data_IF_047549211285
#
_entry.id   IF_047549211285
#
_cell.length_a   1.000
_cell.length_b   1.000
_cell.length_c   1.000
_cell.angle_alpha   90.00
_cell.angle_beta   90.00
_cell.angle_gamma   90.00
#
_symmetry.space_group_name_H-M   'P 1'
#
loop_
_entity.id
_entity.type
_entity.pdbx_description
1 polymer ?
#
# COMPACT_ATOMS: atom_id res chain seq x y z
N UNK A 1 13.12 4.95 10.15
CA UNK A 1 13.65 5.19 9.43
C UNK A 1 14.82 4.68 8.11
N UNK A 2 13.79 4.87 6.84
CA UNK A 2 15.06 4.59 6.03
C UNK A 2 15.45 5.65 5.66
N UNK A 3 16.93 6.07 5.83
CA UNK A 3 17.71 7.29 4.93
C UNK A 3 17.83 6.83 3.44
N UNK A 4 17.22 7.70 2.96
CA UNK A 4 17.80 7.80 1.36
C UNK A 4 18.82 8.83 1.21
N UNK A 5 19.79 8.48 0.82
CA UNK A 5 21.27 9.24 0.80
C UNK A 5 20.70 10.12 -0.63
N UNK A 6 21.59 11.38 0.22
CA UNK A 6 21.61 12.55 -0.91
C UNK A 6 21.74 13.04 -2.40
N UNK A 7 21.77 11.97 -2.75
CA UNK A 7 22.22 11.84 -4.16
C UNK A 7 21.24 11.57 -5.13
N UNK A 8 19.98 11.07 -5.04
CA UNK A 8 18.79 10.33 -5.17
C UNK A 8 18.52 9.08 -5.85
N UNK A 9 17.51 8.29 -5.47
CA UNK A 9 17.09 6.92 -6.02
C UNK A 9 18.16 5.98 -5.83
N UNK A 10 19.65 5.85 -5.21
CA UNK A 10 20.32 4.56 -4.74
C UNK A 10 19.87 4.41 -3.92
N UNK A 11 19.47 3.27 -3.73
CA UNK A 11 19.09 2.78 -2.05
C UNK A 11 20.11 1.76 -2.26
N UNK A 12 20.98 1.74 -0.67
CA UNK A 12 21.92 0.51 -0.81
C UNK A 12 21.24 -0.08 -0.71
N UNK A 13 20.83 -1.29 -1.33
CA UNK A 13 19.88 -2.23 -1.65
C UNK A 13 20.40 -3.63 -0.31
N UNK A 14 21.38 -3.68 -0.56
CA UNK A 14 21.91 -4.72 0.80
C UNK A 14 21.42 -3.84 2.66
N UNK A 15 21.54 -2.49 2.63
CA UNK A 15 21.76 -1.98 4.04
C UNK A 15 20.16 -1.76 4.33
N UNK A 16 19.51 -1.13 3.11
CA UNK A 16 18.26 -1.10 3.15
C UNK A 16 17.62 -3.06 3.48
N UNK A 17 17.67 -3.55 2.89
CA UNK A 17 16.94 -5.08 3.04
C UNK A 17 17.57 -5.45 4.86
N UNK A 18 18.65 -5.36 5.19
CA UNK A 18 19.11 -5.47 6.41
C UNK A 18 18.03 -4.81 7.47
N UNK A 19 18.23 -3.15 7.11
CA UNK A 19 17.84 -2.45 7.97
C UNK A 19 16.32 -3.19 8.52
N UNK A 20 15.23 -3.46 7.01
CA UNK A 20 13.88 -3.83 6.74
C UNK A 20 14.17 -5.07 7.95
N UNK A 21 14.90 -6.13 7.37
CA UNK A 21 15.05 -7.17 8.33
C UNK A 21 14.65 -7.08 10.08
N UNK A 22 15.89 -6.17 10.52
CA UNK A 22 16.15 -5.46 11.91
C UNK A 22 14.21 -4.94 11.88
N UNK A 23 13.50 -4.11 11.60
CA UNK A 23 12.52 -3.70 11.76
C UNK A 23 11.36 -4.36 11.75
N UNK A 24 11.42 -5.12 10.68
CA UNK A 24 10.55 -6.41 11.08
C UNK A 24 10.46 -7.42 12.14
N UNK A 25 11.38 -7.86 12.48
CA UNK A 25 12.20 -8.40 13.60
C UNK A 25 11.53 -7.66 15.33
N UNK A 26 12.51 -6.50 15.04
CA UNK A 26 11.62 -5.80 16.40
C UNK A 26 10.62 -5.33 16.37
N UNK A 27 9.33 -5.21 15.33
CA UNK A 27 8.10 -5.04 15.82
C UNK A 27 7.43 -6.04 15.98
N UNK A 28 8.03 -7.29 15.56
CA UNK A 28 7.26 -8.65 15.82
C UNK A 28 7.69 -9.02 17.47
N UNK A 29 8.70 -8.66 17.93
CA UNK A 29 9.13 -9.24 19.30
C UNK A 29 8.13 -7.75 20.18
N UNK A 30 7.86 -6.59 20.24
CA UNK A 30 6.97 -5.76 20.21
C UNK A 30 5.47 -6.74 20.55
N UNK A 31 5.15 -6.87 19.11
CA UNK A 31 3.84 -7.46 19.22
C UNK A 31 3.78 -8.52 19.61
N UNK A 32 4.59 -9.71 19.99
CA UNK A 32 4.33 -10.76 20.92
C UNK A 32 4.56 -10.56 22.18
N UNK A 33 5.21 -9.33 22.99
CA UNK A 33 4.87 -8.75 24.26
C UNK A 33 3.56 -8.60 24.47
N UNK A 34 3.40 -7.11 23.94
CA UNK A 34 2.02 -7.12 23.88
C UNK A 34 0.90 -8.20 23.97
N UNK A 35 0.83 -9.43 23.12
CA UNK A 35 -0.12 -10.03 23.03
C UNK A 35 -0.16 -11.75 23.82
N UNK A 36 1.31 -11.52 24.68
CA UNK A 36 1.36 -12.31 26.06
C UNK A 36 1.21 -11.91 27.28
N UNK A 37 1.23 -10.41 26.83
CA UNK A 37 1.00 -9.80 28.56
C UNK A 37 -0.50 -9.00 28.42
N UNK A 38 -1.09 -8.64 27.19
CA UNK A 38 -2.51 -8.98 27.07
C UNK A 38 -3.65 -9.84 26.18
N UNK A 39 -4.46 -10.71 26.43
CA UNK A 39 -5.42 -11.52 25.88
C UNK A 39 -6.41 -10.13 24.72
N UNK A 40 -6.06 -10.65 23.69
CA UNK A 40 -6.96 -9.92 22.66
C UNK A 40 -7.56 -10.51 22.17
N UNK A 41 -8.98 -10.17 21.16
CA UNK A 41 -10.32 -11.14 20.61
C UNK A 41 -10.01 -10.95 19.28
N UNK A 42 -9.28 -9.83 18.74
CA UNK A 42 -9.14 -9.30 17.72
C UNK A 42 -8.12 -8.76 17.33
N UNK A 43 -7.05 -9.21 16.62
CA UNK A 43 -5.79 -8.18 16.13
C UNK A 43 -6.19 -7.55 14.90
N UNK A 44 -5.89 -6.16 14.48
CA UNK A 44 -6.45 -5.54 13.29
C UNK A 44 -5.23 -5.06 12.72
N UNK A 45 -4.91 -5.64 11.93
CA UNK A 45 -3.51 -5.41 11.30
C UNK A 45 -3.74 -4.72 9.52
N UNK A 46 -3.24 -3.60 9.70
CA UNK A 46 -2.72 -2.57 7.97
C UNK A 46 -1.47 -2.53 7.59
N UNK A 47 -1.61 -3.90 7.07
CA UNK A 47 -0.05 -4.69 5.91
C UNK A 47 0.92 -4.88 7.44
N UNK A 48 0.71 -5.33 8.48
CA UNK A 48 1.43 -5.86 9.40
C UNK A 48 2.37 -7.17 9.05
N UNK A 49 2.78 -7.04 8.09
CA UNK A 49 3.67 -7.99 7.52
C UNK A 49 4.26 -8.96 8.42
N UNK A 50 5.25 -8.54 9.05
CA UNK A 50 6.17 -8.78 10.36
C UNK A 50 5.22 -9.98 11.12
N UNK A 51 3.97 -9.74 11.47
CA UNK A 51 2.94 -10.46 12.22
C UNK A 51 2.19 -11.80 11.42
N UNK A 52 2.05 -11.19 10.18
CA UNK A 52 1.46 -12.16 9.04
C UNK A 52 2.01 -13.30 9.15
N UNK A 53 3.15 -12.88 8.74
CA UNK A 53 4.62 -13.73 8.21
C UNK A 53 5.14 -14.56 9.42
N UNK A 54 4.71 -14.21 11.04
CA UNK A 54 5.45 -15.07 12.30
C UNK A 54 4.50 -15.75 12.40
N UNK A 55 3.02 -15.41 12.56
CA UNK A 55 1.83 -16.48 12.54
C UNK A 55 1.24 -17.87 11.65
N UNK A 56 2.42 -17.08 10.23
CA UNK A 56 2.49 -18.38 9.14
C UNK A 56 3.25 -19.37 9.67
N UNK A 57 4.20 -18.95 10.47
CA UNK A 57 5.81 -20.05 10.80
C UNK A 57 5.55 -20.49 12.24
N UNK A 58 4.68 -19.61 12.68
CA UNK A 58 4.17 -20.50 14.44
C UNK A 58 2.75 -19.85 14.60
N UNK A 59 1.98 -20.96 13.47
CA UNK A 59 0.08 -20.85 14.09
C UNK A 59 -0.05 -21.14 15.40
N UNK A 60 0.45 -22.09 16.27
CA UNK A 60 0.41 -22.33 17.26
C UNK A 60 0.36 -21.11 18.47
N UNK A 61 1.28 -20.05 17.84
CA UNK A 61 1.16 -18.89 18.65
C UNK A 61 0.18 -18.02 18.55
N UNK A 62 -1.02 -18.05 17.68
CA UNK A 62 -1.75 -17.40 17.32
C UNK A 62 -3.51 -17.19 18.32
N UNK A 63 -3.43 -16.22 19.07
CA UNK A 63 -4.33 -16.73 20.35
C UNK A 63 -5.58 -15.49 19.57
N UNK A 64 -5.62 -15.10 18.60
CA UNK A 64 -6.30 -13.37 18.64
C UNK A 64 -6.74 -13.99 17.03
N UNK A 65 -8.37 -13.21 16.61
CA UNK A 65 -8.65 -13.44 15.22
C UNK A 65 -7.47 -12.22 14.46
N UNK A 66 -7.40 -12.49 13.47
CA UNK A 66 -6.79 -11.98 12.60
C UNK A 66 -7.34 -10.94 11.57
N UNK A 67 -7.54 -9.72 11.67
CA UNK A 67 -8.35 -8.84 10.50
C UNK A 67 -7.17 -8.41 9.73
N UNK A 68 -7.01 -8.58 8.22
CA UNK A 68 -5.93 -8.10 7.53
C UNK A 68 -6.47 -7.00 6.66
N UNK A 69 -6.13 -5.62 6.67
CA UNK A 69 -6.24 -5.05 5.71
C UNK A 69 -4.87 -4.78 5.04
N UNK A 70 -5.64 -4.54 3.59
CA UNK A 70 -4.16 -4.07 2.39
C UNK A 70 -4.91 -3.35 1.37
N UNK A 71 -4.17 -2.22 0.63
CA UNK A 71 -4.72 -1.97 -0.80
C UNK A 71 -3.39 -2.22 -1.72
N UNK A 72 -2.50 -2.95 -1.28
CA UNK A 72 -2.29 -3.79 -2.00
C UNK A 72 -1.63 -5.12 -1.83
N UNK A 73 -1.56 -5.84 -3.33
CA UNK A 73 -2.13 -7.31 -3.45
C UNK A 73 -1.19 -7.71 -4.58
N UNK A 74 0.20 -7.13 -4.94
CA UNK A 74 1.57 -7.25 -5.55
C UNK A 74 1.99 -5.94 -6.55
N UNK A 75 2.62 -6.40 -7.44
CA UNK A 75 3.56 -5.65 -8.13
C UNK A 75 3.66 -5.75 -9.62
N UNK A 76 3.92 -4.79 -10.47
CA UNK A 76 3.56 -4.60 -11.67
C UNK A 76 4.96 -4.38 -11.62
N UNK A 77 5.55 -5.08 -13.52
CA UNK A 77 7.11 -4.37 -13.67
C UNK A 77 7.02 -3.29 -14.36
N UNK A 78 7.97 -2.11 -13.86
CA UNK A 78 7.79 -0.84 -14.87
C UNK A 78 7.80 -1.06 -16.28
N UNK A 79 6.71 0.30 -16.52
CA UNK A 79 7.08 0.01 -17.66
C UNK A 79 8.68 0.49 -19.27
N UNK A 80 9.35 0.51 -18.26
CA UNK A 80 10.50 0.90 -18.81
C UNK A 80 11.43 -0.15 -18.10
N UNK A 81 10.79 -0.99 -17.56
CA UNK A 81 11.90 -2.42 -17.10
C UNK A 81 12.14 -3.37 -17.94
N UNK A 82 13.29 -4.20 -17.82
CA UNK A 82 13.88 -5.13 -18.51
C UNK A 82 13.46 -6.69 -18.26
N UNK A 83 13.04 -7.66 -19.07
CA UNK A 83 12.94 -9.37 -18.93
C UNK A 83 13.47 -9.49 -17.74
N UNK A 84 14.19 -9.16 -16.68
CA UNK A 84 14.48 -9.36 -15.61
C UNK A 84 13.60 -9.22 -14.63
N UNK A 85 13.37 -8.08 -14.79
CA UNK A 85 12.29 -7.28 -13.94
C UNK A 85 11.29 -7.43 -13.87
N UNK A 86 10.43 -7.74 -15.12
CA UNK A 86 9.19 -8.89 -15.16
C UNK A 86 9.18 -9.95 -14.53
N UNK A 87 10.51 -10.68 -14.68
CA UNK A 87 10.56 -12.26 -14.15
C UNK A 87 10.83 -12.33 -12.18
N UNK A 88 11.89 -11.24 -11.78
CA UNK A 88 11.36 -10.94 -10.72
C UNK A 88 10.16 -10.61 -10.07
N UNK A 89 9.59 -9.55 -10.56
CA UNK A 89 8.00 -9.05 -10.61
C UNK A 89 7.07 -10.37 -10.12
N UNK A 90 7.11 -11.35 -11.27
CA UNK A 90 6.69 -12.52 -11.18
C UNK A 90 6.99 -13.69 -10.27
N UNK A 91 7.85 -13.79 -10.06
CA UNK A 91 8.21 -14.44 -8.98
C UNK A 91 7.83 -13.97 -7.46
N UNK A 92 7.68 -12.52 -7.36
CA UNK A 92 7.46 -12.12 -5.61
C UNK A 92 6.17 -12.07 -5.77
N UNK A 93 5.31 -12.34 -6.93
CA UNK A 93 3.89 -12.22 -7.13
C UNK A 93 3.88 -13.95 -6.45
N UNK A 94 4.10 -15.30 -7.32
CA UNK A 94 3.86 -16.33 -7.28
C UNK A 94 4.06 -16.57 -5.69
N UNK A 95 5.29 -16.17 -4.83
CA UNK A 95 5.02 -16.19 -3.46
C UNK A 95 4.24 -15.65 -2.81
N UNK A 96 3.71 -14.40 -3.13
CA UNK A 96 2.63 -14.18 -2.65
C UNK A 96 1.17 -14.65 -2.19
N UNK A 97 1.08 -15.08 -3.85
CA UNK A 97 -0.03 -16.11 -4.27
C UNK A 97 0.11 -17.13 -3.01
N UNK A 98 0.94 -18.08 -3.49
CA UNK A 98 1.04 -18.95 -2.70
C UNK A 98 0.94 -18.96 -0.83
N UNK A 99 2.03 -18.10 -0.97
CA UNK A 99 1.60 -17.55 0.77
C UNK A 99 -0.36 -17.42 1.22
N UNK A 100 -0.94 -16.42 0.71
CA UNK A 100 -2.53 -16.15 1.10
C UNK A 100 -2.56 -17.78 0.01
N UNK A 101 -2.34 -18.07 -0.16
CA UNK A 101 -3.27 -19.96 -0.68
C UNK A 101 -3.08 -20.95 0.35
N UNK A 102 -2.00 -20.72 0.66
CA UNK A 102 -1.32 -22.12 1.37
C UNK A 102 -1.80 -21.66 2.98
N UNK A 103 -1.75 -20.62 3.48
CA UNK A 103 -1.96 -19.95 4.87
C UNK A 103 -3.14 -19.05 5.43
N UNK A 104 -4.64 -19.73 4.57
CA UNK A 104 -5.91 -19.22 4.11
C UNK A 104 -6.36 -18.81 5.76
N UNK A 105 -5.78 -20.32 7.24
CA UNK A 105 -6.50 -19.61 8.10
C UNK A 105 -6.03 -18.72 9.34
N UNK A 106 -4.54 -18.28 8.81
CA UNK A 106 -3.87 -17.86 9.64
C UNK A 106 -4.95 -15.95 9.25
N UNK A 107 -5.26 -15.48 8.35
CA UNK A 107 -5.44 -14.64 8.30
C UNK A 107 -7.39 -14.93 8.50
N UNK A 108 -8.18 -14.81 9.78
CA UNK A 108 -9.77 -15.08 9.63
C UNK A 108 -10.45 -14.04 8.52
N UNK A 109 -10.17 -13.22 8.58
CA UNK A 109 -10.62 -11.85 7.69
C UNK A 109 -9.34 -11.14 6.35
N UNK A 110 -9.53 -11.15 5.04
CA UNK A 110 -8.46 -9.84 4.95
C UNK A 110 -9.79 -9.25 4.06
N UNK A 111 -9.44 -8.14 3.85
CA UNK A 111 -10.02 -6.46 3.95
C UNK A 111 -8.97 -6.24 2.41
N UNK A 112 -9.88 -5.93 1.52
CA UNK A 112 -8.74 -4.76 0.38
C UNK A 112 -9.52 -3.64 0.75
N UNK A 113 -8.98 -2.57 0.89
CA UNK A 113 -9.06 -1.24 1.30
C UNK A 113 -9.14 -0.09 -0.68
N UNK A 114 -10.45 -0.46 -0.67
CA UNK A 114 -10.87 -0.15 -2.57
C UNK A 114 -11.87 -0.63 -2.74
N UNK A 115 -12.18 -0.09 -4.30
CA UNK A 115 -13.44 -1.03 -4.85
C UNK A 115 -12.79 -2.07 -5.93
N UNK A 116 -13.58 -3.13 -6.07
CA UNK A 116 -13.35 -4.49 -7.09
C UNK A 116 -13.34 -3.73 -8.63
N UNK A 117 -14.08 -2.39 -8.43
CA UNK A 117 -13.54 -1.69 -10.40
C UNK A 117 -12.19 -1.01 -10.52
N UNK A 118 -11.59 -1.15 -9.19
CA UNK A 118 -10.27 -0.19 -9.75
C UNK A 118 -9.55 -1.21 -9.95
N UNK A 119 -9.52 -2.91 -9.75
CA UNK A 119 -8.44 -3.12 -10.21
C UNK A 119 -8.04 -3.39 -11.28
N UNK A 120 -6.66 -3.41 -11.62
CA UNK A 120 -6.27 -3.47 -13.12
C UNK A 120 -6.54 -4.85 -13.62
N UNK A 121 -6.86 -4.69 -15.03
CA UNK A 121 -7.21 -5.70 -15.66
C UNK A 121 -5.58 -6.47 -16.31
N UNK A 122 -4.73 -6.55 -15.39
CA UNK A 122 -4.00 -7.52 -15.93
C UNK A 122 -3.37 -8.51 -15.04
N UNK A 123 -2.45 -9.64 -15.30
CA UNK A 123 -2.38 -10.58 -14.52
C UNK A 123 -1.10 -10.26 -13.38
N UNK A 124 -0.99 -11.21 -12.69
CA UNK A 124 -0.17 -11.18 -11.37
C UNK A 124 1.37 -11.30 -12.57
N UNK A 125 1.85 -11.83 -13.56
CA UNK A 125 2.85 -12.20 -14.05
C UNK A 125 2.53 -13.31 -15.20
N UNK A 126 3.18 -13.98 -15.84
CA UNK A 126 3.23 -14.83 -16.86
C UNK A 126 2.82 -15.91 -16.02
N UNK A 127 2.32 -17.23 -16.32
CA UNK A 127 1.48 -17.99 -16.13
C UNK A 127 0.37 -17.99 -14.18
N UNK A 128 0.53 -16.43 -13.78
CA UNK A 128 -0.18 -16.38 -12.72
C UNK A 128 -1.27 -16.21 -13.00
N UNK A 129 -2.43 -16.51 -12.39
CA UNK A 129 -3.88 -15.64 -12.54
C UNK A 129 -4.23 -14.09 -12.70
N UNK A 130 -5.14 -13.74 -13.00
CA UNK A 130 -5.53 -12.69 -13.49
C UNK A 130 -5.91 -11.94 -12.02
N UNK A 131 -5.44 -10.64 -11.96
CA UNK A 131 -5.82 -9.67 -10.48
C UNK A 131 -7.29 -9.73 -10.08
N UNK A 132 -8.00 -9.29 -11.35
CA UNK A 132 -9.48 -9.12 -11.11
C UNK A 132 -10.32 -10.27 -10.97
N UNK A 133 -9.53 -11.53 -10.84
CA UNK A 133 -10.51 -12.78 -11.22
C UNK A 133 -10.05 -13.10 -9.37
N UNK A 134 -8.55 -13.12 -8.83
CA UNK A 134 -8.03 -13.98 -8.01
C UNK A 134 -8.67 -12.93 -6.86
N UNK A 135 -8.48 -11.88 -6.88
CA UNK A 135 -8.49 -10.78 -5.53
C UNK A 135 -9.51 -10.63 -5.09
N UNK A 136 -10.85 -10.73 -5.71
CA UNK A 136 -12.10 -11.15 -4.93
C UNK A 136 -12.36 -12.14 -4.81
N UNK A 137 -11.68 -13.18 -4.62
CA UNK A 137 -11.92 -14.73 -3.65
C UNK A 137 -11.23 -14.68 -2.45
N UNK A 138 -10.09 -13.97 -2.16
CA UNK A 138 -9.20 -13.94 -1.52
C UNK A 138 -9.53 -12.66 -0.33
N UNK A 139 -10.17 -11.96 -0.70
CA UNK A 139 -10.69 -10.58 -0.25
C UNK A 139 -12.52 -10.08 0.21
N UNK A 140 -12.31 -9.89 0.83
CA UNK A 140 -13.66 -8.75 0.75
C UNK A 140 -13.49 -7.08 0.57
N UNK A 141 -14.34 -6.51 0.04
CA UNK A 141 -13.92 -5.06 0.11
C UNK A 141 -14.71 -4.23 0.36
N UNK A 142 -13.80 -3.35 1.65
CA UNK A 142 -14.47 -1.98 1.80
C UNK A 142 -14.64 -1.26 1.23
N UNK A 143 -14.55 -0.79 0.16
CA UNK A 143 -14.83 0.65 -0.53
C UNK A 143 -13.73 1.30 0.06
N UNK A 144 -13.35 2.77 -0.38
CA UNK A 144 -12.21 3.34 0.33
C UNK A 144 -13.06 3.98 1.49
N UNK A 145 -11.65 3.88 2.26
CA UNK A 145 -11.64 4.20 3.79
C UNK A 145 -11.44 5.98 3.94
N UNK A 146 -12.69 6.29 4.42
CA UNK A 146 -12.70 8.20 4.42
C UNK A 146 -12.62 8.97 6.10
N UNK A 147 -12.01 9.54 6.59
CA UNK A 147 -12.01 10.32 7.82
C UNK A 147 -12.96 11.08 7.95
N UNK A 148 -13.63 11.80 6.64
CA UNK A 148 -14.83 12.30 6.96
C UNK A 148 -15.41 12.40 6.11
N UNK A 149 -16.85 12.29 5.86
CA UNK A 149 -17.98 11.98 4.67
C UNK A 149 -18.14 13.93 3.97
N UNK A 150 -17.72 13.44 2.41
CA UNK A 150 -17.64 14.77 1.78
C UNK A 150 -18.67 15.68 2.15
N UNK A 151 -19.57 15.13 2.51
CA UNK A 151 -20.86 15.60 2.50
C UNK A 151 -21.03 16.76 3.97
N UNK A 152 -20.13 16.63 4.95
CA UNK A 152 -19.92 17.59 6.35
C UNK A 152 -19.12 18.74 6.08
N UNK A 153 -18.29 18.69 4.51
CA UNK A 153 -18.08 20.21 4.28
C UNK A 153 -18.85 20.92 3.84
N UNK A 154 -20.41 21.06 3.46
CA UNK A 154 -20.58 21.75 2.77
C UNK A 154 -20.82 21.91 1.32
N UNK A 155 -20.82 22.59 0.45
CA UNK A 155 -20.72 23.36 -0.75
C UNK A 155 -19.47 23.42 -1.18
N UNK A 156 -19.31 23.08 -2.77
CA UNK A 156 -18.00 23.26 -3.36
C UNK A 156 -17.59 25.19 -2.43
N UNK A 157 -18.84 26.14 -3.01
CA UNK A 157 -18.03 27.10 -3.27
C UNK A 157 -17.83 27.94 -1.39
N UNK A 158 -18.78 27.11 -0.74
CA UNK A 158 -18.20 27.16 0.83
C UNK A 158 -17.10 26.87 0.71
N UNK A 159 -16.78 25.83 0.74
CA UNK A 159 -15.43 25.07 0.90
C UNK A 159 -14.11 26.05 0.29
N UNK A 160 -14.34 26.44 -0.68
CA UNK A 160 -13.21 27.05 -1.19
C UNK A 160 -13.32 28.95 -1.00
N UNK A 161 -14.49 29.34 -0.74
CA UNK A 161 -14.30 30.85 0.36
C UNK A 161 -13.85 30.45 1.56
N UNK A 162 -14.33 29.83 2.22
CA UNK A 162 -13.35 29.32 3.40
C UNK A 162 -11.81 28.85 3.31
N UNK A 163 -11.68 28.18 2.57
CA UNK A 163 -10.03 28.33 2.47
C UNK A 163 -9.33 29.52 1.28
N UNK A 164 -10.04 30.63 1.15
CA UNK A 164 -9.41 31.71 -0.03
C UNK A 164 -9.33 31.38 -1.32
N UNK A 165 -10.04 30.45 -2.04
CA UNK A 165 -9.86 30.22 -3.13
C UNK A 165 -10.75 30.38 -4.10
N UNK A 166 -10.41 31.15 -5.16
CA UNK A 166 -11.16 31.91 -6.55
C UNK A 166 -12.62 31.20 -6.76
N UNK A 167 -13.65 31.69 -6.56
CA UNK A 167 -14.87 31.26 -7.30
C UNK A 167 -14.50 31.06 -8.75
N UNK A 168 -14.96 29.72 -9.27
CA UNK A 168 -15.30 29.85 -10.79
C UNK A 168 -13.76 29.32 -11.08
N UNK A 169 -12.73 29.33 -10.61
CA UNK A 169 -11.26 28.91 -11.13
C UNK A 169 -11.08 27.58 -10.87
N UNK A 170 -10.32 26.84 -11.90
CA UNK A 170 -9.71 25.43 -12.13
C UNK A 170 -8.80 25.27 -11.15
N UNK A 171 -8.56 24.78 -10.41
CA UNK A 171 -7.71 24.40 -8.94
C UNK A 171 -7.30 22.58 -9.65
N UNK A 172 -5.95 23.14 -9.23
CA UNK A 172 -5.09 21.58 -9.33
C UNK A 172 -4.48 21.13 -8.28
N UNK A 173 -4.62 20.45 -7.34
CA UNK A 173 -4.10 20.79 -6.29
C UNK A 173 -2.76 19.43 -6.56
N UNK A 174 -1.77 20.01 -5.90
CA UNK A 174 -0.37 18.62 -6.34
C UNK A 174 0.03 18.14 -5.12
N UNK A 175 0.11 17.18 -4.33
CA UNK A 175 0.86 16.54 -3.27
C UNK A 175 1.57 15.23 -3.57
N UNK A 176 2.51 14.94 -2.29
CA UNK A 176 3.53 13.99 -2.60
C UNK A 176 3.48 13.57 -1.05
N UNK A 177 4.00 11.87 -0.66
CA UNK A 177 4.16 11.63 0.34
C UNK A 177 5.03 12.72 1.07
N UNK A 178 5.17 12.46 2.61
CA UNK A 178 6.11 13.14 3.54
C UNK A 178 7.72 12.56 2.93
N UNK A 179 8.18 11.30 2.34
CA UNK A 179 9.52 10.72 2.68
C UNK A 179 10.18 11.63 1.75
N UNK A 180 10.02 12.88 1.28
CA UNK A 180 11.18 14.11 0.87
C UNK A 180 11.21 13.73 -1.19
N UNK A 181 11.07 12.38 -1.23
CA UNK A 181 11.12 11.48 -2.84
C UNK A 181 10.23 12.23 -3.70
N UNK A 182 9.38 12.90 -3.22
CA UNK A 182 8.55 13.69 -4.36
C UNK A 182 8.65 15.48 -4.59
N UNK A 183 9.76 16.01 -4.02
CA UNK A 183 10.50 17.29 -4.23
C UNK A 183 10.85 17.15 -6.19
N UNK A 184 11.39 16.14 -6.64
CA UNK A 184 11.46 15.96 -8.26
C UNK A 184 10.01 16.30 -9.04
N UNK A 185 9.20 15.17 -8.47
CA UNK A 185 8.02 15.03 -9.51
C UNK A 185 7.47 16.28 -9.17
N UNK A 186 7.32 17.43 -7.52
CA UNK A 186 6.54 18.56 -7.83
C UNK A 186 7.35 19.62 -8.35
N UNK A 187 8.76 19.45 -8.70
CA UNK A 187 9.60 20.74 -9.87
C UNK A 187 9.26 20.10 -11.68
N UNK A 188 8.91 19.34 -11.72
CA UNK A 188 8.78 18.74 -13.05
C UNK A 188 7.14 19.56 -13.53
N UNK A 189 6.06 19.05 -12.22
CA UNK A 189 4.61 19.51 -12.14
C UNK A 189 5.08 21.14 -12.68
N UNK A 190 5.96 21.89 -11.51
CA UNK A 190 5.91 23.67 -11.55
C UNK A 190 6.40 23.91 -13.07
N UNK A 191 7.29 23.05 -13.38
CA UNK A 191 7.98 23.16 -14.91
C UNK A 191 6.94 23.21 -15.95
N UNK A 192 5.95 22.22 -15.92
CA UNK A 192 5.28 21.80 -16.64
C UNK A 192 3.92 22.88 -16.57
N UNK A 193 3.49 23.25 -15.69
CA UNK A 193 2.45 23.92 -15.38
C UNK A 193 2.68 25.54 -16.28
N UNK A 194 3.10 26.34 -17.30
CA UNK A 194 3.41 27.50 -18.07
C UNK A 194 2.63 26.66 -19.44
N UNK A 195 3.40 25.40 -19.88
CA UNK A 195 2.54 24.50 -20.87
C UNK A 195 1.27 24.23 -20.66
N UNK A 196 0.94 23.60 -19.41
CA UNK A 196 -0.36 23.31 -19.23
C UNK A 196 -1.58 24.62 -19.54
N UNK A 197 -1.15 25.65 -18.63
CA UNK A 197 -1.72 26.94 -18.76
C UNK A 197 -2.39 27.36 -19.99
N UNK A 198 -1.13 27.18 -20.94
CA UNK A 198 -1.75 27.65 -22.59
C UNK A 198 -2.40 26.62 -23.26
N UNK A 199 -3.27 25.65 -22.60
CA UNK A 199 -3.85 24.18 -23.28
C UNK A 199 -5.22 24.39 -22.64
N UNK A 200 -5.27 24.97 -21.13
CA UNK A 200 -6.26 24.83 -20.98
C UNK A 200 -7.32 26.47 -20.49
#
# INVERSE_FOLDING_TARGET
HFQMESHGHDLHCFQALRRMDEILIANFMIFQDAVQETTYDVVIADEAWDVDHYWHEHPELKKAKLAWLTDFVGYLPMPSGDAREAELTTDYNAEMIEHVERHATVRDCAIFVGNPADLVPLTFGNGLPSIRDWVPRHFEFSGYIIGQHPGTFGTRDAVRERLGYPRGEKIAIVAVGGSGIGVALIRRVLEAYPLAKARI
#
